data_IF_957656039450
#
_entry.id   IF_957656039450
#
_cell.length_a   1.000
_cell.length_b   1.000
_cell.length_c   1.000
_cell.angle_alpha   90.00
_cell.angle_beta   90.00
_cell.angle_gamma   90.00
#
_symmetry.space_group_name_H-M   'P 1'
#
loop_
_entity.id
_entity.type
_entity.pdbx_description
1 polymer ?
#
# COMPACT_ATOMS: atom_id res chain seq x y z
N UNK A 1 -46.19 3.81 -63.39
CA UNK A 1 -46.10 4.74 -62.90
C UNK A 1 -45.07 3.70 -61.95
N UNK A 2 -44.30 3.73 -61.36
CA UNK A 2 -43.36 3.72 -61.00
C UNK A 2 -43.31 4.04 -59.76
N UNK A 3 -42.79 3.65 -58.69
CA UNK A 3 -42.31 3.65 -57.96
C UNK A 3 -41.43 3.77 -57.45
N UNK A 4 -40.67 4.22 -56.68
CA UNK A 4 -39.33 4.36 -56.55
C UNK A 4 -39.10 3.67 -55.32
N UNK A 5 -38.62 3.01 -54.77
CA UNK A 5 -37.93 2.35 -54.39
C UNK A 5 -37.39 3.23 -53.42
N UNK A 6 -38.19 3.16 -52.35
CA UNK A 6 -37.67 3.87 -51.18
C UNK A 6 -35.96 3.54 -50.64
N UNK A 7 -35.92 4.35 -50.72
CA UNK A 7 -34.37 4.31 -50.25
C UNK A 7 -34.02 4.09 -49.14
N UNK A 8 -33.55 3.66 -48.73
CA UNK A 8 -33.12 3.73 -47.82
C UNK A 8 -32.06 4.20 -47.24
N UNK A 9 -31.86 4.77 -46.90
CA UNK A 9 -31.08 4.53 -46.15
C UNK A 9 -30.54 4.31 -45.12
N UNK A 10 -30.23 4.13 -44.72
CA UNK A 10 -29.76 3.47 -44.06
C UNK A 10 -28.94 3.60 -43.45
N UNK A 11 -29.08 4.51 -43.44
CA UNK A 11 -28.28 4.97 -42.18
C UNK A 11 -27.75 4.23 -41.50
N UNK A 12 -27.05 4.13 -41.37
CA UNK A 12 -26.08 3.75 -40.87
C UNK A 12 -25.15 4.66 -39.69
N UNK A 13 -25.38 4.50 -39.20
CA UNK A 13 -25.43 5.31 -38.70
C UNK A 13 -24.75 4.92 -38.16
N UNK A 14 -25.59 4.68 -37.44
CA UNK A 14 -25.08 4.09 -36.32
C UNK A 14 -23.51 4.29 -36.10
N UNK A 15 -23.04 4.21 -36.54
CA UNK A 15 -21.83 3.65 -36.24
C UNK A 15 -21.33 4.77 -36.11
N UNK A 16 -21.45 5.77 -36.71
CA UNK A 16 -21.00 6.41 -36.14
C UNK A 16 -20.50 6.84 -34.51
N UNK A 17 -21.59 6.50 -34.14
CA UNK A 17 -21.57 6.48 -32.59
C UNK A 17 -20.40 5.93 -32.19
N UNK A 18 -19.78 5.53 -32.37
CA UNK A 18 -18.75 4.51 -31.91
C UNK A 18 -18.05 5.58 -31.38
N UNK A 19 -18.14 6.35 -30.62
CA UNK A 19 -16.95 6.83 -30.06
C UNK A 19 -15.82 5.93 -30.05
N UNK A 20 -15.25 6.30 -30.53
CA UNK A 20 -14.19 5.71 -29.93
C UNK A 20 -13.59 6.10 -28.82
N UNK A 21 -13.75 5.57 -27.68
CA UNK A 21 -13.18 6.45 -26.37
C UNK A 21 -12.13 6.49 -26.74
N UNK A 22 -10.70 7.36 -26.12
CA UNK A 22 -9.73 7.24 -25.64
C UNK A 22 -9.88 5.99 -24.74
N UNK A 23 -8.40 5.16 -24.56
CA UNK A 23 -8.15 4.52 -23.45
C UNK A 23 -7.79 5.68 -22.10
N UNK A 24 -8.88 5.24 -20.78
CA UNK A 24 -8.36 5.68 -19.87
C UNK A 24 -6.95 5.08 -19.13
N UNK A 25 -6.32 5.66 -19.19
CA UNK A 25 -5.21 5.46 -17.98
C UNK A 25 -5.49 5.58 -17.09
N UNK A 26 -5.49 4.60 -16.21
CA UNK A 26 -5.26 4.87 -14.57
C UNK A 26 -3.83 4.50 -14.07
N UNK A 27 -3.57 5.45 -13.17
CA UNK A 27 -2.09 4.62 -12.69
C UNK A 27 -2.41 4.38 -11.22
N UNK A 28 -1.59 3.42 -10.66
CA UNK A 28 -1.76 2.98 -9.52
C UNK A 28 -0.40 3.04 -8.94
N UNK A 29 0.01 4.01 -7.75
CA UNK A 29 1.33 3.95 -7.05
C UNK A 29 1.16 3.17 -5.85
N UNK A 30 2.51 2.23 -5.89
CA UNK A 30 1.95 1.52 -4.77
C UNK A 30 4.04 1.24 -4.55
N UNK A 31 3.93 1.46 -2.88
CA UNK A 31 4.97 1.33 -2.38
C UNK A 31 5.29 0.08 -1.55
N UNK A 32 6.32 -0.22 -1.93
CA UNK A 32 6.21 -1.73 -1.16
C UNK A 32 7.84 -1.53 -0.13
N UNK A 33 7.95 -1.79 0.95
CA UNK A 33 8.93 -1.87 1.72
C UNK A 33 9.84 -2.83 1.97
N UNK A 34 10.73 -3.24 2.43
CA UNK A 34 11.58 -4.70 3.20
C UNK A 34 10.82 -4.87 4.51
N UNK A 35 11.29 -5.31 5.49
CA UNK A 35 11.30 -5.79 6.66
C UNK A 35 11.27 -5.00 7.56
N UNK A 36 10.28 -4.34 8.47
CA UNK A 36 9.86 -3.45 9.22
C UNK A 36 9.68 -3.98 10.83
N UNK A 37 10.68 -3.64 11.60
CA UNK A 37 10.51 -4.07 12.69
C UNK A 37 10.90 -3.30 13.87
N UNK A 38 9.18 -3.80 14.52
CA UNK A 38 8.87 -2.11 15.32
C UNK A 38 9.34 -3.13 16.99
N UNK A 39 10.23 -3.00 17.17
CA UNK A 39 10.52 -3.58 18.47
C UNK A 39 12.04 -3.89 18.46
N UNK A 40 12.26 -5.26 19.44
CA UNK A 40 13.73 -5.27 19.14
C UNK A 40 13.87 -6.82 20.06
N UNK A 41 15.44 -7.39 19.94
CA UNK A 41 15.06 -8.80 20.56
C UNK A 41 15.21 -8.35 22.48
N UNK A 42 14.82 -9.48 22.96
CA UNK A 42 14.75 -9.34 24.14
C UNK A 42 16.20 -9.25 25.34
N UNK A 43 17.18 -9.57 24.48
CA UNK A 43 18.32 -9.33 24.94
C UNK A 43 19.14 -8.33 24.50
N UNK A 44 18.67 -7.08 24.00
CA UNK A 44 19.21 -6.20 23.72
C UNK A 44 19.10 -4.99 24.88
N UNK A 45 18.22 -5.33 25.66
CA UNK A 45 18.30 -4.28 26.60
C UNK A 45 17.16 -3.16 26.15
N UNK A 46 17.02 -1.85 27.64
CA UNK A 46 16.34 -0.70 27.15
C UNK A 46 17.29 0.71 26.15
N UNK A 47 18.57 0.57 26.36
CA UNK A 47 19.50 1.24 26.19
C UNK A 47 19.56 1.39 24.56
N UNK A 48 19.64 2.21 23.93
CA UNK A 48 19.16 2.61 22.48
C UNK A 48 18.60 1.52 21.45
N UNK A 49 17.49 0.95 22.15
CA UNK A 49 16.70 0.77 21.63
C UNK A 49 15.32 1.15 21.12
N UNK A 50 14.30 0.69 20.20
CA UNK A 50 13.20 0.70 19.99
C UNK A 50 12.62 1.25 20.88
N UNK A 51 12.08 0.67 21.88
CA UNK A 51 11.49 1.03 22.91
C UNK A 51 11.93 2.43 23.58
N UNK A 52 13.08 2.65 23.68
CA UNK A 52 13.36 3.82 24.81
C UNK A 52 13.60 5.17 23.41
N UNK A 53 13.62 4.93 21.94
CA UNK A 53 13.19 5.90 21.41
C UNK A 53 11.80 6.31 20.98
N UNK A 54 10.98 5.17 21.37
CA UNK A 54 10.08 5.25 20.84
C UNK A 54 9.09 6.25 22.24
N UNK A 55 9.67 5.53 23.62
CA UNK A 55 9.14 6.39 25.29
C UNK A 55 9.47 7.70 24.85
N UNK A 56 10.48 8.38 24.19
CA UNK A 56 11.23 9.40 24.00
C UNK A 56 10.91 10.39 23.26
N UNK A 57 10.09 9.95 21.94
CA UNK A 57 10.19 10.62 20.65
C UNK A 57 8.63 10.33 20.25
N UNK A 58 7.62 9.55 20.68
CA UNK A 58 6.75 9.09 20.24
C UNK A 58 6.20 8.15 19.09
N UNK A 59 5.42 7.49 18.88
CA UNK A 59 5.02 7.18 17.29
C UNK A 59 5.37 7.87 16.22
N UNK A 60 5.70 8.47 15.60
CA UNK A 60 5.84 9.31 14.67
C UNK A 60 7.18 9.39 14.39
N UNK A 61 7.95 9.21 15.49
CA UNK A 61 9.45 9.58 15.19
C UNK A 61 9.84 8.67 14.10
N UNK A 62 9.69 7.32 13.86
CA UNK A 62 10.48 6.57 13.30
C UNK A 62 9.93 6.77 11.93
N UNK A 63 8.64 7.53 11.15
CA UNK A 63 8.20 7.35 10.48
C UNK A 63 8.37 8.79 9.62
N UNK A 64 8.15 9.65 10.01
CA UNK A 64 8.85 10.90 10.04
C UNK A 64 9.47 11.58 8.93
N UNK A 65 10.24 10.71 8.79
CA UNK A 65 11.22 11.07 7.03
C UNK A 65 10.48 10.44 5.61
N UNK A 66 9.54 9.47 5.97
CA UNK A 66 9.04 8.76 4.89
C UNK A 66 7.72 8.60 4.81
N UNK A 67 6.96 9.30 5.78
CA UNK A 67 5.48 9.46 5.92
C UNK A 67 4.89 10.07 4.85
N UNK A 68 5.77 11.23 4.13
CA UNK A 68 5.21 11.75 2.79
C UNK A 68 5.15 10.52 1.43
N UNK A 69 5.75 9.66 1.56
CA UNK A 69 5.69 8.86 0.68
C UNK A 69 4.78 8.13 0.49
N UNK A 70 4.39 7.50 1.80
CA UNK A 70 3.46 6.37 2.23
C UNK A 70 2.26 7.42 1.81
N UNK A 71 1.68 8.58 2.21
CA UNK A 71 0.59 9.22 2.34
C UNK A 71 -0.09 10.06 1.12
N UNK A 72 1.56 9.73 -0.43
CA UNK A 72 0.99 10.12 -1.52
C UNK A 72 0.55 8.89 -2.54
N UNK A 73 1.15 7.48 -2.09
CA UNK A 73 0.46 6.49 -2.73
C UNK A 73 -0.45 6.10 -2.72
N UNK A 74 -1.43 5.09 -3.47
CA UNK A 74 -2.69 4.75 -3.35
C UNK A 74 -2.46 3.05 -2.70
N UNK A 75 -1.54 2.48 -2.16
CA UNK A 75 -1.31 1.37 -1.71
C UNK A 75 0.18 0.99 -1.17
N UNK A 76 0.48 1.05 0.85
CA UNK A 76 1.82 0.84 0.62
C UNK A 76 1.61 -0.86 1.53
N UNK A 77 2.56 -1.44 1.06
CA UNK A 77 3.26 -2.46 1.51
C UNK A 77 4.09 -2.99 2.02
N UNK A 78 3.91 -3.62 3.99
CA UNK A 78 4.97 -3.56 3.93
C UNK A 78 4.84 -5.16 4.56
N UNK A 79 6.43 -5.23 5.16
CA UNK A 79 6.57 -6.85 5.87
C UNK A 79 6.61 -6.62 7.60
N UNK A 80 6.17 -6.86 8.74
CA UNK A 80 6.15 -6.64 9.81
C UNK A 80 6.72 -7.71 10.08
N UNK A 81 8.46 -7.71 10.68
CA UNK A 81 8.84 -8.87 11.03
C UNK A 81 9.10 -8.67 12.61
N UNK A 82 7.81 -8.57 13.10
CA UNK A 82 8.21 -8.87 14.86
C UNK A 82 6.80 -9.04 15.30
N UNK A 83 6.49 -9.28 16.86
CA UNK A 83 5.00 -9.85 16.91
C UNK A 83 4.54 -8.59 18.36
N UNK A 84 3.97 -8.28 17.84
CA UNK A 84 3.43 -7.11 18.52
C UNK A 84 2.80 -7.99 19.93
N UNK A 85 3.27 -7.91 21.16
CA UNK A 85 2.78 -8.59 22.30
C UNK A 85 3.44 -8.50 23.28
N UNK A 86 2.54 -8.52 24.65
CA UNK A 86 3.11 -8.31 26.12
C UNK A 86 3.21 -9.63 26.70
N UNK A 87 3.23 -10.87 25.68
CA UNK A 87 3.72 -12.09 25.68
C UNK A 87 5.10 -12.25 26.72
N UNK A 88 5.59 -12.65 27.76
CA UNK A 88 6.89 -13.06 28.06
C UNK A 88 7.31 -14.89 27.24
N UNK A 89 6.58 -15.54 27.28
CA UNK A 89 7.36 -16.41 26.61
C UNK A 89 7.28 -16.61 25.32
N UNK A 90 8.19 -17.76 25.04
CA UNK A 90 9.33 -17.50 23.47
C UNK A 90 9.79 -18.61 23.17
N UNK A 91 9.65 -18.75 22.04
CA UNK A 91 10.46 -19.94 21.36
C UNK A 91 12.12 -20.17 21.22
N UNK A 92 12.51 -20.96 21.71
CA UNK A 92 13.98 -20.44 21.52
C UNK A 92 14.40 -20.83 20.03
N UNK A 93 15.09 -19.46 20.21
CA UNK A 93 15.62 -19.18 18.59
C UNK A 93 16.58 -18.57 18.54
N UNK A 94 17.63 -17.58 18.15
CA UNK A 94 18.40 -16.86 17.99
C UNK A 94 17.89 -15.37 18.07
N UNK A 95 17.10 -15.38 17.55
CA UNK A 95 16.86 -13.78 16.96
C UNK A 95 14.67 -13.82 17.57
N UNK A 96 14.49 -13.21 18.55
CA UNK A 96 13.39 -13.06 18.67
C UNK A 96 12.73 -12.30 18.96
N UNK A 97 12.19 -11.25 17.81
CA UNK A 97 11.90 -9.61 17.29
C UNK A 97 10.58 -9.83 18.41
N UNK A 98 10.35 -8.77 19.35
CA UNK A 98 9.01 -8.18 19.96
C UNK A 98 9.14 -6.80 20.02
N UNK A 99 7.63 -6.05 20.06
CA UNK A 99 7.26 -4.93 20.34
C UNK A 99 6.38 -5.08 20.91
N UNK A 100 6.01 -3.62 21.63
CA UNK A 100 4.76 -3.89 22.24
C UNK A 100 2.94 -3.25 21.00
N UNK A 101 2.32 -4.10 22.08
CA UNK A 101 0.84 -3.91 20.96
C UNK A 101 0.48 -2.35 21.36
#
# INVERSE_FOLDING_TARGET
MTEEPGTLEETETGTATETQQEPVIQTVKITATGDCTLGATQTHGYAGSFHEYYDKYGQDYFFKNIRSIFEQDDFTLINLECVLSNATERVEKTWNLKGKP
#
